data_IF_149308552014
#
_entry.id   IF_149308552014
#
_cell.length_a   1.000
_cell.length_b   1.000
_cell.length_c   1.000
_cell.angle_alpha   90.00
_cell.angle_beta   90.00
_cell.angle_gamma   90.00
#
_symmetry.space_group_name_H-M   'P 1'
#
loop_
_entity.id
_entity.type
_entity.pdbx_description
1 polymer ?
#
# COMPACT_ATOMS: atom_id res chain seq x y z
N UNK A 1 16.93 -13.38 -8.77
CA UNK A 1 15.69 -12.79 -9.74
C UNK A 1 15.11 -13.64 -10.20
N UNK A 2 14.82 -14.69 -10.90
CA UNK A 2 14.33 -15.69 -11.70
C UNK A 2 13.68 -16.31 -10.78
N UNK A 3 14.09 -16.30 -9.19
CA UNK A 3 13.57 -17.26 -8.23
C UNK A 3 12.50 -16.93 -7.65
N UNK A 4 12.65 -15.36 -7.42
CA UNK A 4 11.72 -14.82 -6.94
C UNK A 4 10.43 -14.87 -7.86
N UNK A 5 10.43 -14.51 -9.33
CA UNK A 5 9.15 -14.10 -10.12
C UNK A 5 8.55 -15.77 -10.34
N UNK A 6 9.31 -16.70 -9.92
CA UNK A 6 8.95 -18.00 -10.59
C UNK A 6 7.91 -18.40 -9.02
N UNK A 7 8.26 -17.51 -7.67
CA UNK A 7 7.71 -18.03 -6.32
C UNK A 7 6.34 -17.11 -6.44
N UNK A 8 6.64 -16.03 -6.82
CA UNK A 8 5.05 -14.89 -7.04
C UNK A 8 4.10 -15.10 -7.66
N UNK A 9 4.56 -15.79 -9.12
CA UNK A 9 3.69 -16.29 -10.14
C UNK A 9 2.78 -17.74 -9.54
N UNK A 10 3.50 -18.71 -8.58
CA UNK A 10 3.18 -19.15 -7.95
C UNK A 10 2.08 -19.48 -6.84
N UNK A 11 2.44 -18.42 -6.48
CA UNK A 11 1.35 -17.97 -5.11
C UNK A 11 0.41 -16.81 -5.98
N UNK A 12 -1.37 -17.29 -6.03
CA UNK A 12 -2.25 -16.97 -6.11
C UNK A 12 -3.06 -16.66 -5.62
N UNK A 13 -2.52 -15.87 -4.24
CA UNK A 13 -3.15 -15.50 -2.65
C UNK A 13 -2.85 -14.49 -2.18
N UNK A 14 -3.56 -13.89 -1.55
CA UNK A 14 -2.76 -11.94 -1.40
C UNK A 14 -1.60 -12.75 -0.97
N UNK A 15 -0.14 -11.82 -0.82
CA UNK A 15 0.88 -11.94 -0.65
C UNK A 15 2.08 -10.73 -0.08
N UNK A 16 2.25 -10.32 1.26
CA UNK A 16 3.45 -9.59 1.27
C UNK A 16 4.92 -9.94 1.14
N UNK A 17 5.93 -9.05 0.35
CA UNK A 17 7.20 -8.75 0.44
C UNK A 17 7.72 -8.31 1.15
N UNK A 18 8.86 -8.45 1.95
CA UNK A 18 9.50 -7.03 2.47
C UNK A 18 11.27 -7.95 1.98
N UNK A 19 11.72 -6.78 1.13
CA UNK A 19 13.17 -6.84 0.84
C UNK A 19 14.02 -6.37 1.97
N UNK A 20 14.86 -6.76 2.45
CA UNK A 20 16.05 -6.15 2.63
C UNK A 20 17.08 -5.24 2.20
N UNK A 21 16.86 -4.62 1.18
CA UNK A 21 16.71 -3.13 0.77
C UNK A 21 16.14 -2.06 1.48
N UNK A 22 14.60 -2.80 2.04
CA UNK A 22 13.62 -1.61 2.51
C UNK A 22 12.77 -1.39 1.65
N UNK A 23 12.24 -2.34 1.24
CA UNK A 23 10.88 -2.10 -0.17
C UNK A 23 10.09 -3.77 0.72
N UNK A 24 8.60 -3.06 0.78
CA UNK A 24 7.63 -3.63 1.12
C UNK A 24 6.36 -3.66 -0.09
N UNK A 25 6.51 -5.23 -0.57
CA UNK A 25 5.66 -5.07 -1.71
C UNK A 25 4.32 -5.82 -1.42
N UNK A 26 2.79 -5.44 -1.61
CA UNK A 26 1.93 -5.94 -1.71
C UNK A 26 1.15 -6.45 -2.68
N UNK A 27 0.80 -7.76 -2.99
CA UNK A 27 0.58 -8.24 -3.92
C UNK A 27 -1.06 -8.88 -3.81
N UNK A 28 -2.29 -8.92 -4.34
CA UNK A 28 -3.45 -9.26 -4.55
C UNK A 28 -3.57 -10.48 -4.78
N UNK A 29 -4.50 -11.04 -4.39
CA UNK A 29 -4.69 -12.22 -5.44
C UNK A 29 -5.08 -12.15 -6.35
N UNK A 30 -5.16 -13.16 -7.21
CA UNK A 30 -5.73 -13.56 -8.76
C UNK A 30 -6.39 -14.75 -8.62
N UNK A 31 -7.06 -15.03 -9.90
CA UNK A 31 -7.86 -15.88 -10.55
C UNK A 31 -7.46 -16.22 -11.28
N UNK A 32 -7.84 -17.16 -11.74
CA UNK A 32 -7.40 -18.32 -13.24
C UNK A 32 -8.80 -19.07 -13.52
N UNK A 33 -9.23 -18.49 -14.39
CA UNK A 33 -10.64 -19.04 -14.83
C UNK A 33 -10.54 -20.27 -16.09
N UNK A 34 -11.01 -21.03 -15.85
CA UNK A 34 -10.81 -21.73 -17.05
C UNK A 34 -12.26 -22.20 -17.68
N UNK A 35 -12.58 -22.16 -18.60
CA UNK A 35 -13.94 -22.30 -18.92
C UNK A 35 -13.94 -23.92 -19.78
N UNK A 36 -14.51 -24.28 -18.91
CA UNK A 36 -14.78 -25.83 -19.11
C UNK A 36 -16.00 -26.52 -20.16
N UNK A 37 -16.50 -25.02 -20.55
CA UNK A 37 -17.86 -25.04 -21.40
C UNK A 37 -17.59 -25.43 -23.07
N UNK A 38 -15.58 -24.58 -23.22
CA UNK A 38 -15.39 -24.47 -24.53
C UNK A 38 -15.04 -25.58 -25.07
N UNK A 39 -15.40 -25.66 -26.79
CA UNK A 39 -14.71 -27.02 -27.18
C UNK A 39 -12.95 -26.86 -27.30
N UNK A 40 -12.37 -27.98 -27.38
CA UNK A 40 -10.93 -28.15 -26.88
C UNK A 40 -10.07 -27.80 -27.77
N UNK A 41 -10.50 -26.83 -29.21
CA UNK A 41 -9.53 -25.89 -29.81
C UNK A 41 -9.69 -24.25 -29.45
N UNK A 42 -10.70 -23.97 -28.24
CA UNK A 42 -10.31 -22.44 -27.71
C UNK A 42 -10.13 -22.70 -26.26
N UNK A 43 -9.10 -22.34 -26.09
CA UNK A 43 -8.83 -22.24 -24.70
C UNK A 43 -9.37 -20.90 -24.62
N UNK A 44 -10.39 -20.52 -23.36
CA UNK A 44 -10.88 -19.67 -22.80
C UNK A 44 -10.41 -19.80 -21.49
N UNK A 45 -8.68 -19.04 -21.63
CA UNK A 45 -8.22 -18.58 -20.26
C UNK A 45 -8.54 -17.29 -19.83
N UNK A 46 -9.42 -16.94 -18.57
CA UNK A 46 -9.09 -15.38 -18.05
C UNK A 46 -8.82 -15.56 -16.66
N UNK A 47 -8.18 -14.41 -16.31
CA UNK A 47 -7.25 -13.90 -15.54
C UNK A 47 -8.06 -12.90 -14.60
N UNK A 48 -8.82 -12.91 -13.73
CA UNK A 48 -9.52 -11.96 -12.74
C UNK A 48 -8.61 -11.25 -11.68
N UNK A 49 -8.62 -10.36 -11.03
CA UNK A 49 -7.88 -9.87 -10.20
C UNK A 49 -6.73 -8.94 -10.80
N UNK A 50 -5.94 -7.71 -10.32
CA UNK A 50 -5.12 -7.00 -10.39
C UNK A 50 -3.64 -7.94 -9.74
N UNK A 51 -3.40 -9.21 -9.25
CA UNK A 51 -2.55 -9.26 -8.38
C UNK A 51 -1.65 -9.46 -9.74
N UNK A 52 -1.90 -10.74 -10.81
CA UNK A 52 -1.29 -11.67 -11.67
C UNK A 52 -0.47 -10.39 -12.43
N UNK A 53 -0.66 -8.96 -12.97
CA UNK A 53 0.00 -8.07 -13.07
C UNK A 53 1.11 -7.49 -12.47
N UNK A 54 0.89 -7.26 -11.64
CA UNK A 54 1.98 -6.93 -10.59
C UNK A 54 2.55 -7.65 -10.04
N UNK A 55 2.60 -8.95 -10.45
CA UNK A 55 3.80 -10.20 -10.23
C UNK A 55 4.25 -10.32 -11.58
N UNK A 56 4.13 -9.97 -12.41
CA UNK A 56 4.81 -9.70 -13.95
C UNK A 56 5.68 -8.27 -14.01
N UNK A 57 5.79 -7.53 -12.93
CA UNK A 57 6.84 -6.40 -12.58
C UNK A 57 8.22 -6.65 -12.84
N UNK A 58 9.10 -7.40 -13.99
CA UNK A 58 10.27 -7.80 -13.78
C UNK A 58 10.96 -6.54 -14.90
N UNK A 59 12.26 -6.37 -15.24
CA UNK A 59 13.15 -6.16 -15.66
C UNK A 59 13.41 -6.88 -16.58
N UNK A 60 14.00 -6.92 -17.93
CA UNK A 60 14.62 -8.03 -18.53
C UNK A 60 15.72 -8.66 -18.26
N UNK A 61 16.25 -8.55 -17.59
CA UNK A 61 17.30 -8.69 -16.45
C UNK A 61 17.31 -9.88 -15.11
N UNK A 62 15.71 -9.71 -15.41
CA UNK A 62 14.97 -10.37 -14.00
C UNK A 62 14.85 -10.16 -12.80
N UNK A 63 15.46 -8.89 -12.32
CA UNK A 63 15.37 -7.83 -11.51
C UNK A 63 13.81 -7.34 -11.19
N UNK A 64 13.44 -7.12 -9.86
CA UNK A 64 12.15 -6.33 -9.88
C UNK A 64 12.34 -4.57 -10.31
N UNK A 65 11.42 -4.69 -11.04
CA UNK A 65 10.77 -3.21 -12.26
C UNK A 65 10.03 -2.71 -11.05
N UNK A 66 10.35 -1.58 -9.88
CA UNK A 66 9.42 -1.14 -8.98
C UNK A 66 8.67 0.11 -9.56
N UNK A 67 9.17 0.77 -10.36
CA UNK A 67 8.17 1.42 -11.43
C UNK A 67 7.24 1.43 -12.31
N UNK A 68 7.58 0.25 -12.62
CA UNK A 68 6.30 -1.23 -13.12
C UNK A 68 5.25 -0.98 -12.03
N UNK A 69 5.42 -1.42 -11.05
CA UNK A 69 5.14 -2.12 -10.21
C UNK A 69 4.10 -0.69 -9.24
N UNK A 70 4.84 0.33 -8.95
CA UNK A 70 4.02 1.36 -8.67
C UNK A 70 3.15 2.15 -9.56
N UNK A 71 3.48 1.57 -10.76
CA UNK A 71 2.48 2.18 -12.14
C UNK A 71 1.37 1.33 -12.25
N UNK A 72 1.48 -0.07 -11.49
CA UNK A 72 -0.01 -0.87 -12.17
C UNK A 72 -1.47 -0.03 -11.07
N UNK A 73 -0.73 0.68 -9.79
CA UNK A 73 -1.64 1.12 -8.52
C UNK A 73 -2.73 1.65 -9.26
N UNK A 74 -2.45 2.47 -10.71
CA UNK A 74 -3.94 3.46 -11.39
C UNK A 74 -5.07 2.19 -11.47
N UNK A 75 -4.28 1.06 -12.13
CA UNK A 75 -5.41 -0.06 -12.49
C UNK A 75 -5.93 -0.31 -11.90
N UNK A 76 -5.31 -1.02 -10.49
CA UNK A 76 -5.53 -1.60 -9.38
C UNK A 76 -6.76 -0.65 -8.65
N UNK A 77 -6.66 0.32 -8.72
CA UNK A 77 -7.81 1.35 -8.05
C UNK A 77 -8.92 1.65 -8.33
N UNK A 78 -9.43 0.72 -9.65
CA UNK A 78 -10.72 -0.07 -10.49
C UNK A 78 -11.33 -1.07 -9.68
N UNK A 79 -10.19 -2.07 -9.61
CA UNK A 79 -10.38 -3.38 -9.67
C UNK A 79 -10.36 -3.77 -8.39
N UNK A 80 -9.81 -3.52 -7.40
CA UNK A 80 -9.28 -3.97 -6.25
C UNK A 80 -10.19 -3.36 -4.68
N UNK A 81 -10.45 -3.71 -3.71
CA UNK A 81 -10.63 -3.75 -2.26
C UNK A 81 -10.16 -2.06 -2.08
N UNK A 82 -10.75 -1.49 -0.98
CA UNK A 82 -10.29 -0.47 -0.67
C UNK A 82 -9.01 -0.88 0.63
N UNK A 83 -9.36 -2.02 1.45
CA UNK A 83 -8.10 -2.76 1.99
C UNK A 83 -6.80 -2.90 1.73
N UNK A 84 -6.98 -3.85 0.08
CA UNK A 84 -5.88 -4.31 -0.42
C UNK A 84 -4.97 -3.18 -0.62
N UNK A 85 -5.91 -2.14 -1.44
CA UNK A 85 -5.47 -0.90 -1.76
C UNK A 85 -4.42 0.26 -0.69
N UNK A 86 -5.18 -0.03 0.49
CA UNK A 86 -4.38 0.87 1.53
C UNK A 86 -3.25 0.07 2.06
N UNK A 87 -3.08 -1.53 1.86
CA UNK A 87 -2.60 -2.29 2.09
C UNK A 87 -0.96 -2.26 1.11
N UNK A 88 -1.57 -1.90 -0.08
CA UNK A 88 -0.10 -1.57 -1.06
C UNK A 88 0.36 -0.44 -0.73
N UNK A 89 -0.62 0.54 -0.38
CA UNK A 89 0.28 1.86 -0.30
C UNK A 89 0.87 1.90 0.61
N UNK A 90 0.11 2.05 2.46
CA UNK A 90 1.12 1.83 3.32
C UNK A 90 2.64 0.61 3.23
N UNK A 91 2.84 0.10 2.63
CA UNK A 91 3.72 -1.40 2.35
C UNK A 91 4.64 -0.09 1.73
N UNK A 92 4.23 0.68 0.65
CA UNK A 92 5.52 1.69 -0.36
C UNK A 92 5.61 2.52 0.36
N UNK A 93 5.05 3.21 1.25
CA UNK A 93 5.35 4.52 1.83
C UNK A 93 6.24 4.19 3.15
N UNK A 94 5.85 2.86 3.74
CA UNK A 94 6.74 2.65 4.72
C UNK A 94 8.06 2.58 5.07
N UNK A 95 8.08 1.80 3.70
CA UNK A 95 9.66 0.69 2.94
C UNK A 95 9.78 1.39 1.72
N UNK A 96 9.94 2.65 1.55
CA UNK A 96 9.71 3.51 0.34
C UNK A 96 11.16 3.07 -0.69
N UNK A 97 12.22 2.35 -0.47
CA UNK A 97 13.11 1.90 -1.58
C UNK A 97 12.28 1.83 -2.94
N UNK A 98 13.44 2.75 -4.03
CA UNK A 98 12.93 2.51 -5.22
C UNK A 98 11.34 3.38 -5.71
N UNK A 99 10.68 4.27 -4.65
CA UNK A 99 9.77 4.94 -4.76
C UNK A 99 9.80 6.39 -5.37
N UNK A 100 9.19 6.39 -6.89
CA UNK A 100 9.45 7.56 -7.23
C UNK A 100 8.50 9.06 -6.76
N UNK A 101 8.55 10.05 -6.95
CA UNK A 101 7.88 10.98 -6.25
C UNK A 101 6.54 11.27 -6.64
N UNK A 102 6.31 10.63 -7.69
CA UNK A 102 4.55 10.61 -9.08
C UNK A 102 3.90 9.94 -8.13
N UNK A 103 4.51 8.24 -7.68
CA UNK A 103 3.90 7.40 -6.95
C UNK A 103 3.73 7.44 -5.92
N UNK A 104 4.39 8.04 -4.95
CA UNK A 104 4.33 8.60 -3.30
C UNK A 104 3.26 9.60 -3.56
N UNK A 105 3.11 10.65 -4.31
CA UNK A 105 2.05 11.26 -4.37
C UNK A 105 0.81 10.43 -4.41
N UNK A 106 0.86 9.86 -5.53
CA UNK A 106 -0.26 9.02 -5.46
C UNK A 106 -1.13 8.35 -4.47
N UNK A 107 -0.01 7.72 -3.95
CA UNK A 107 -0.53 6.67 -2.75
C UNK A 107 -0.64 7.70 -1.38
N UNK A 108 -0.23 8.87 -1.15
CA UNK A 108 -0.24 9.31 -0.34
C UNK A 108 -1.70 10.08 -0.47
N UNK A 109 -2.00 10.97 -1.48
CA UNK A 109 -3.02 10.96 -2.00
C UNK A 109 -4.38 9.78 -1.67
N UNK A 110 -4.05 8.20 -2.04
CA UNK A 110 -4.96 7.65 -1.64
C UNK A 110 -5.27 6.82 -0.59
N UNK A 111 -4.25 7.11 0.71
CA UNK A 111 -4.74 7.09 2.01
C UNK A 111 -5.38 8.41 2.44
N UNK A 112 -4.92 9.32 2.06
CA UNK A 112 -5.98 11.03 2.65
C UNK A 112 -7.00 10.45 2.07
N UNK A 113 -7.51 9.69 1.00
CA UNK A 113 -9.24 9.91 0.96
C UNK A 113 -9.85 8.59 1.39
N UNK A 114 -8.69 7.90 2.36
CA UNK A 114 -9.79 6.55 3.01
C UNK A 114 -8.82 6.34 4.28
N UNK A 115 -8.71 7.62 5.19
CA UNK A 115 -8.22 7.39 6.60
C UNK A 115 -8.72 6.34 7.40
N UNK A 116 -10.17 5.85 7.50
CA UNK A 116 -10.80 4.81 8.33
C UNK A 116 -9.95 3.68 7.86
N UNK A 117 -9.69 3.00 6.52
CA UNK A 117 -9.28 1.89 6.46
C UNK A 117 -7.92 1.64 6.30
N UNK A 118 -7.06 2.81 6.44
CA UNK A 118 -5.66 2.89 6.48
C UNK A 118 -5.33 2.99 8.29
N UNK A 119 -5.91 3.76 8.69
CA UNK A 119 -5.75 3.32 10.17
C UNK A 119 -6.47 1.86 10.82
N UNK A 120 -7.84 1.26 10.26
CA UNK A 120 -7.92 0.08 10.65
C UNK A 120 -6.93 -1.00 10.50
N UNK A 121 -6.25 -0.97 9.24
CA UNK A 121 -5.25 -2.01 8.74
C UNK A 121 -4.18 -1.60 9.76
N UNK A 122 -3.69 -0.37 10.16
CA UNK A 122 -2.22 -0.48 10.98
C UNK A 122 -2.16 -0.85 12.09
N UNK A 123 -3.53 -0.28 12.89
CA UNK A 123 -4.09 -0.70 14.14
C UNK A 123 -4.16 -2.23 14.24
N UNK A 124 -4.59 -2.38 13.51
CA UNK A 124 -4.71 -4.25 13.70
C UNK A 124 -3.13 -5.05 13.08
N UNK A 125 -2.73 -4.36 12.72
CA UNK A 125 -1.63 -5.00 12.62
C UNK A 125 -0.38 -4.71 13.59
N UNK A 126 -0.94 -4.00 14.35
CA UNK A 126 0.04 -3.05 15.67
C UNK A 126 1.53 -2.32 14.88
N UNK A 127 1.42 -1.91 13.54
CA UNK A 127 2.41 -1.70 12.95
C UNK A 127 2.30 0.42 13.22
N UNK A 128 3.65 0.21 14.09
CA UNK A 128 4.06 1.70 14.57
C UNK A 128 4.27 2.78 13.57
N UNK A 129 5.16 2.49 12.60
CA UNK A 129 5.74 2.93 11.18
C UNK A 129 4.19 3.35 10.77
N UNK A 130 3.37 2.23 10.12
CA UNK A 130 2.15 2.58 9.53
C UNK A 130 1.62 3.70 10.14
N UNK A 131 1.31 3.85 11.55
CA UNK A 131 0.46 5.02 12.39
C UNK A 131 1.49 6.10 12.31
N UNK A 132 2.52 5.95 12.84
CA UNK A 132 3.45 7.57 12.54
C UNK A 132 3.20 7.80 11.11
N UNK A 133 3.12 7.19 10.00
CA UNK A 133 3.33 7.72 8.54
C UNK A 133 1.58 8.99 8.22
N UNK A 134 0.74 8.11 9.02
CA UNK A 134 -0.66 8.39 8.98
C UNK A 134 -0.99 9.56 9.66
N UNK A 135 -0.17 9.74 11.01
CA UNK A 135 -0.17 10.99 11.48
C UNK A 135 0.57 12.05 10.90
N UNK A 136 1.76 11.82 10.25
CA UNK A 136 2.91 12.30 9.55
C UNK A 136 1.80 13.41 8.56
N UNK A 137 0.95 12.24 7.58
CA UNK A 137 0.42 12.73 6.78
C UNK A 137 -0.72 13.71 7.08
N UNK A 138 -0.71 13.92 8.44
CA UNK A 138 -2.02 15.00 9.03
C UNK A 138 -3.41 14.00 9.04
N UNK A 139 -3.62 13.00 9.12
CA UNK A 139 -5.21 12.04 8.74
C UNK A 139 -5.62 12.71 10.04
N UNK A 140 -7.19 12.34 9.97
CA UNK A 140 -7.72 12.85 11.44
C UNK A 140 -7.90 11.36 12.08
N UNK A 141 -7.48 11.56 13.61
CA UNK A 141 -7.00 10.53 14.13
C UNK A 141 -7.85 9.86 15.03
N UNK A 142 -9.30 10.79 15.66
CA UNK A 142 -10.38 10.84 16.08
C UNK A 142 -10.68 9.24 16.28
N UNK A 143 -11.38 8.70 15.34
CA UNK A 143 -11.65 7.76 14.88
C UNK A 143 -10.82 6.55 15.06
N UNK A 144 -9.46 7.02 15.03
CA UNK A 144 -8.56 5.81 15.22
C UNK A 144 -8.22 5.56 16.84
N UNK A 145 -7.96 6.65 17.38
CA UNK A 145 -7.84 6.74 18.68
C UNK A 145 -9.07 5.87 19.66
N UNK A 146 -10.13 6.22 19.46
CA UNK A 146 -11.41 5.07 19.82
C UNK A 146 -11.17 3.54 19.06
N UNK A 147 -10.44 3.28 18.20
CA UNK A 147 -10.27 2.59 17.74
C UNK A 147 -8.97 1.10 18.75
N UNK A 148 -8.08 2.01 18.84
CA UNK A 148 -6.98 1.78 19.36
C UNK A 148 -7.32 1.41 21.29
N UNK A 149 -8.24 2.32 21.56
CA UNK A 149 -8.71 2.16 23.17
C UNK A 149 -9.54 0.73 22.56
N UNK A 150 -10.41 0.45 21.78
CA UNK A 150 -11.13 -1.25 21.41
C UNK A 150 -10.05 -2.55 21.31
N UNK A 151 -9.15 -1.77 20.64
CA UNK A 151 -8.21 -2.89 20.66
C UNK A 151 -7.44 -3.09 21.78
N UNK A 152 -7.37 -2.80 22.67
CA UNK A 152 -6.53 -2.49 24.12
C UNK A 152 -5.22 -2.25 23.68
N UNK A 153 -4.89 -1.49 22.85
CA UNK A 153 -3.39 -1.14 22.25
C UNK A 153 -2.89 0.34 22.59
N UNK A 154 -2.80 0.35 23.85
CA UNK A 154 -2.06 1.62 24.45
C UNK A 154 -0.97 2.41 23.54
N UNK A 155 0.34 1.54 22.98
CA UNK A 155 1.45 2.46 22.50
C UNK A 155 0.70 3.23 21.34
N UNK A 156 0.01 2.26 20.14
CA UNK A 156 -1.02 2.84 19.49
C UNK A 156 -1.81 3.98 19.65
N UNK A 157 -2.40 4.12 20.85
CA UNK A 157 -3.15 5.33 20.88
C UNK A 157 -2.18 6.67 21.82
N UNK A 158 -1.11 6.32 22.31
CA UNK A 158 -0.13 7.48 22.56
C UNK A 158 0.52 7.90 21.53
N UNK A 159 0.68 7.40 20.19
CA UNK A 159 0.89 7.66 19.40
C UNK A 159 0.10 8.38 18.18
N UNK A 160 -0.76 8.14 18.65
CA UNK A 160 -2.31 9.51 17.60
C UNK A 160 -2.48 10.40 18.91
N UNK A 161 -2.32 10.00 20.16
CA UNK A 161 -2.25 11.53 20.64
C UNK A 161 -1.34 12.22 20.50
N UNK A 162 0.51 11.86 20.67
CA UNK A 162 1.17 12.45 20.51
C UNK A 162 1.37 13.52 19.31
N UNK A 163 0.72 14.52 18.68
CA UNK A 163 0.69 15.50 17.84
C UNK A 163 2.17 15.91 17.74
N UNK A 164 2.96 15.62 16.85
CA UNK A 164 3.82 16.85 16.50
C UNK A 164 2.85 18.01 16.34
N UNK A 165 3.30 18.77 17.18
CA UNK A 165 3.42 20.80 17.32
C UNK A 165 3.44 20.68 15.43
N UNK A 166 2.88 21.35 14.68
CA UNK A 166 2.96 21.63 13.66
C UNK A 166 3.78 23.03 14.05
N UNK A 167 5.03 23.27 13.92
CA UNK A 167 5.89 24.58 13.80
C UNK A 167 5.10 25.62 13.21
N UNK A 168 4.39 26.32 14.07
CA UNK A 168 3.57 27.44 13.85
C UNK A 168 4.74 28.63 12.67
N UNK A 169 4.32 28.45 11.61
CA UNK A 169 5.18 29.23 10.04
C UNK A 169 5.00 30.68 11.26
N UNK A 170 6.18 31.21 11.30
CA UNK A 170 6.57 32.79 11.86
C UNK A 170 6.28 33.49 10.80
N UNK A 171 5.00 34.46 10.73
CA UNK A 171 4.93 35.42 9.72
C UNK A 171 5.54 36.48 9.98
N UNK A 172 6.90 36.90 9.36
CA UNK A 172 7.57 38.04 9.92
C UNK A 172 6.96 39.20 8.64
N UNK A 173 6.17 39.74 10.03
CA UNK A 173 5.71 41.17 9.46
C UNK A 173 6.78 42.19 9.19
N UNK A 174 7.14 42.37 8.15
CA UNK A 174 7.89 43.41 7.51
C UNK A 174 7.36 44.26 7.30
N UNK A 175 6.56 45.26 8.37
CA UNK A 175 6.07 46.44 8.07
C UNK A 175 6.40 47.64 9.12
N UNK A 176 7.97 47.60 9.37
CA UNK A 176 7.94 48.42 10.61
C UNK A 176 9.68 48.85 10.13
N UNK A 177 9.54 49.68 8.68
CA UNK A 177 10.74 50.53 8.76
C UNK A 177 10.67 51.81 7.59
#
# INVERSE_FOLDING_TARGET
ATGLKRLLVAISADVTVEFTGGARLFYPEYFELLDENTPAHIFNHSIEGEGYRMRQCFAADGSLDFSAYDASFAQACVGESEEKLCRLALGRLCLPYGLGDDARADYEFYLTAHPDAAFTLAITARDEAAVKLLVGLGLPTANAAAFCARQGWSAGAALLLGRPKRAAKKTYDFDDL
#
